data_IF_895426675730
#
_entry.id   IF_895426675730
#
_cell.length_a   1.000
_cell.length_b   1.000
_cell.length_c   1.000
_cell.angle_alpha   90.00
_cell.angle_beta   90.00
_cell.angle_gamma   90.00
#
_symmetry.space_group_name_H-M   'P 1'
#
loop_
_entity.id
_entity.type
_entity.pdbx_description
1 polymer ?
#
# COMPACT_ATOMS: atom_id res chain seq x y z
N UNK A 1 -3.94 -21.20 -13.32
CA UNK A 1 -4.54 -20.04 -14.74
C UNK A 1 -5.62 -20.65 -15.65
N UNK A 2 -5.46 -21.79 -16.36
CA UNK A 2 -6.55 -22.44 -17.28
C UNK A 2 -7.92 -22.37 -16.13
N UNK A 3 -7.75 -23.11 -15.51
CA UNK A 3 -9.02 -23.14 -14.49
C UNK A 3 -9.80 -22.04 -13.38
N UNK A 4 -9.20 -20.84 -13.87
CA UNK A 4 -9.42 -19.60 -13.29
C UNK A 4 -10.37 -18.27 -14.37
N UNK A 5 -10.37 -18.82 -15.36
CA UNK A 5 -10.67 -18.20 -16.80
C UNK A 5 -11.73 -19.42 -17.59
N UNK A 6 -11.87 -20.35 -16.60
CA UNK A 6 -13.05 -21.47 -17.51
C UNK A 6 -14.20 -20.27 -18.09
N UNK A 7 -14.72 -21.23 -19.25
CA UNK A 7 -15.86 -20.09 -19.65
C UNK A 7 -15.80 -18.63 -20.40
N UNK A 8 -14.41 -18.67 -20.29
CA UNK A 8 -14.05 -17.14 -21.45
C UNK A 8 -13.65 -17.74 -22.33
N UNK A 9 -13.66 -16.87 -23.19
CA UNK A 9 -13.05 -17.30 -25.06
C UNK A 9 -11.64 -16.72 -24.76
N UNK A 10 -10.56 -17.34 -25.51
CA UNK A 10 -8.88 -17.03 -24.82
C UNK A 10 -8.94 -15.81 -25.17
N UNK A 11 -9.25 -15.58 -26.50
CA UNK A 11 -9.08 -14.13 -27.06
C UNK A 11 -9.78 -12.82 -26.22
N UNK A 12 -10.83 -13.17 -25.14
CA UNK A 12 -11.18 -12.01 -24.32
C UNK A 12 -10.66 -11.97 -23.15
N UNK A 13 -10.36 -13.31 -22.74
CA UNK A 13 -9.09 -13.30 -21.60
C UNK A 13 -8.07 -12.68 -21.53
N UNK A 14 -7.35 -12.98 -22.86
CA UNK A 14 -5.84 -12.38 -23.16
C UNK A 14 -5.95 -10.83 -22.98
N UNK A 15 -7.28 -10.55 -23.82
CA UNK A 15 -7.42 -8.95 -23.87
C UNK A 15 -7.58 -8.12 -22.50
N UNK A 16 -8.33 -9.09 -21.76
CA UNK A 16 -8.80 -8.23 -20.47
C UNK A 16 -7.61 -8.35 -19.49
N UNK A 17 -6.63 -9.57 -19.65
CA UNK A 17 -5.06 -9.26 -18.83
C UNK A 17 -3.90 -8.35 -19.05
N UNK A 18 -4.15 -7.97 -20.75
CA UNK A 18 -3.13 -7.36 -21.29
C UNK A 18 -3.77 -6.27 -20.86
N UNK A 19 -4.89 -5.73 -21.28
CA UNK A 19 -5.35 -3.75 -21.31
C UNK A 19 -6.02 -3.72 -19.80
N UNK A 20 -6.68 -4.55 -18.87
CA UNK A 20 -6.62 -4.07 -17.64
C UNK A 20 -6.36 -4.53 -16.41
N UNK A 21 -6.56 -3.83 -15.78
CA UNK A 21 -5.61 -3.93 -14.19
C UNK A 21 -6.92 -4.03 -12.99
N UNK A 22 -6.01 -3.65 -11.42
CA UNK A 22 -7.47 -2.61 -10.97
C UNK A 22 -6.01 -2.03 -9.39
N UNK A 23 -6.69 -0.92 -9.05
CA UNK A 23 -6.08 -0.38 -8.26
C UNK A 23 -7.10 -0.62 -6.91
N UNK A 24 -6.43 -0.70 -5.67
CA UNK A 24 -6.96 -1.23 -4.31
C UNK A 24 -6.76 0.35 -3.92
N UNK A 25 -8.07 1.29 -3.44
CA UNK A 25 -7.55 2.08 -2.45
C UNK A 25 -8.26 1.34 -0.90
N UNK A 26 -6.86 1.54 -0.35
CA UNK A 26 -6.82 1.11 1.13
C UNK A 26 -7.56 2.51 2.04
N UNK A 27 -8.46 1.94 3.61
CA UNK A 27 -8.51 3.06 4.38
C UNK A 27 -8.22 4.42 4.29
N UNK A 28 -6.86 4.36 4.65
CA UNK A 28 -6.02 5.88 4.89
C UNK A 28 -6.27 6.56 3.23
N UNK A 29 -6.64 5.85 2.21
CA UNK A 29 -7.14 6.79 1.11
C UNK A 29 -8.11 7.51 1.22
N UNK A 30 -9.40 6.42 1.75
CA UNK A 30 -10.52 6.87 2.60
C UNK A 30 -10.99 7.83 3.11
N UNK A 31 -9.92 7.74 4.28
CA UNK A 31 -10.08 9.33 5.49
C UNK A 31 -9.13 9.97 4.84
N UNK A 32 -7.97 10.04 4.23
CA UNK A 32 -6.89 11.10 3.89
C UNK A 32 -8.42 11.89 2.30
N UNK A 33 -8.93 11.44 1.82
CA UNK A 33 -9.76 11.71 1.30
C UNK A 33 -9.04 11.85 -0.40
N UNK A 34 -8.04 10.76 -0.56
CA UNK A 34 -7.26 10.22 -1.63
C UNK A 34 -7.62 9.81 -3.12
N UNK A 35 -8.85 9.59 -2.68
CA UNK A 35 -9.66 8.29 -4.03
C UNK A 35 -9.83 9.24 -5.09
N UNK A 36 -10.55 10.12 -4.92
CA UNK A 36 -10.93 11.19 -6.45
C UNK A 36 -9.39 12.02 -6.89
N UNK A 37 -8.88 12.30 -5.70
CA UNK A 37 -7.25 12.88 -6.53
C UNK A 37 -6.56 11.89 -7.68
N UNK A 38 -6.88 10.64 -6.99
CA UNK A 38 -5.75 9.51 -7.39
C UNK A 38 -6.57 8.81 -8.85
N UNK A 39 -7.95 9.18 -9.06
CA UNK A 39 -8.57 8.83 -10.28
C UNK A 39 -8.58 9.75 -11.49
N UNK A 40 -8.40 11.23 -11.04
CA UNK A 40 -7.85 12.39 -11.69
C UNK A 40 -6.39 11.87 -11.98
N UNK A 41 -5.50 11.84 -11.40
CA UNK A 41 -4.24 11.52 -11.60
C UNK A 41 -3.91 9.82 -12.87
N UNK A 42 -4.51 9.18 -12.73
CA UNK A 42 -4.99 8.07 -13.59
C UNK A 42 -5.58 8.32 -14.98
N UNK A 43 -6.24 9.18 -14.96
CA UNK A 43 -7.16 9.45 -15.82
C UNK A 43 -6.07 10.28 -16.53
N UNK A 44 -5.53 10.96 -16.46
CA UNK A 44 -4.06 11.89 -16.86
C UNK A 44 -3.14 10.92 -17.94
N UNK A 45 -2.94 9.60 -16.38
CA UNK A 45 -2.13 8.23 -17.36
C UNK A 45 -3.16 7.44 -18.39
N UNK A 46 -3.94 7.88 -18.76
CA UNK A 46 -5.07 7.28 -20.11
C UNK A 46 -5.14 5.86 -19.13
N UNK A 47 -5.72 5.75 -17.82
CA UNK A 47 -6.58 4.59 -17.39
C UNK A 47 -8.03 5.05 -16.78
N UNK A 48 -8.80 4.34 -17.67
CA UNK A 48 -10.35 4.47 -17.53
C UNK A 48 -10.71 3.60 -16.77
N UNK A 49 -11.42 4.23 -15.61
CA UNK A 49 -12.52 3.26 -14.53
C UNK A 49 -13.37 2.67 -15.16
N UNK A 50 -13.89 1.40 -14.90
CA UNK A 50 -14.32 -0.22 -15.75
C UNK A 50 -15.50 0.30 -14.31
N UNK A 51 -15.10 0.23 -13.13
CA UNK A 51 -16.26 -0.21 -11.80
C UNK A 51 -15.62 -0.41 -10.86
N UNK A 52 -16.28 -0.56 -9.95
CA UNK A 52 -15.89 -0.76 -8.47
C UNK A 52 -16.85 -1.70 -7.59
N UNK A 53 -16.00 -2.18 -6.87
CA UNK A 53 -16.29 -2.78 -5.53
C UNK A 53 -15.73 -2.92 -4.15
N UNK A 54 -16.40 -3.13 -2.99
CA UNK A 54 -15.44 -2.96 -1.72
C UNK A 54 -15.13 -3.82 -1.78
N UNK A 55 -14.22 -4.22 -0.81
CA UNK A 55 -13.20 -5.01 -0.06
C UNK A 55 -13.26 -5.16 1.10
N UNK A 56 -13.20 -5.90 2.08
CA UNK A 56 -12.39 -5.99 3.40
C UNK A 56 -11.06 -6.78 3.70
N UNK A 57 -10.31 -6.21 3.98
CA UNK A 57 -8.96 -6.63 3.88
C UNK A 57 -8.94 -6.89 5.63
N UNK A 58 -8.79 -8.26 6.33
CA UNK A 58 -8.39 -8.55 7.21
C UNK A 58 -7.11 -9.35 7.64
N UNK A 59 -6.18 -9.24 8.35
CA UNK A 59 -5.21 -9.69 8.54
C UNK A 59 -4.52 -10.92 7.79
N UNK A 60 -5.54 -11.77 7.67
CA UNK A 60 -5.42 -13.36 6.79
C UNK A 60 -5.21 -12.46 5.45
N UNK A 61 -5.97 -12.02 5.26
CA UNK A 61 -6.12 -11.58 3.65
C UNK A 61 -5.05 -10.48 3.44
N UNK A 62 -4.40 -9.85 4.54
CA UNK A 62 -3.25 -8.94 4.26
C UNK A 62 -1.97 -10.20 3.99
N UNK A 63 -2.10 -11.16 4.90
CA UNK A 63 -0.35 -12.03 4.72
C UNK A 63 -0.30 -13.18 3.86
N UNK A 64 -1.68 -12.92 2.67
CA UNK A 64 -1.85 -13.99 1.48
C UNK A 64 -1.45 -12.49 0.17
N UNK A 65 -2.42 -11.22 0.34
CA UNK A 65 -1.85 -10.21 -0.85
C UNK A 65 -0.41 -10.09 -0.70
N UNK A 66 0.09 -9.49 0.62
CA UNK A 66 1.64 -9.18 0.66
C UNK A 66 2.39 -10.49 0.84
N UNK A 67 2.17 -11.79 0.67
CA UNK A 67 3.01 -12.80 1.39
C UNK A 67 4.56 -12.78 0.90
N UNK A 68 4.78 -12.32 -0.47
CA UNK A 68 6.48 -12.33 -0.71
C UNK A 68 7.18 -10.85 -0.10
N UNK A 69 6.22 -9.87 0.58
CA UNK A 69 6.57 -8.87 0.76
C UNK A 69 7.05 -8.94 2.45
N UNK A 70 6.00 -9.54 3.06
CA UNK A 70 5.50 -9.40 4.53
C UNK A 70 6.45 -10.82 5.28
N UNK A 71 6.84 -11.42 4.13
CA UNK A 71 7.62 -12.48 5.33
C UNK A 71 9.14 -12.71 5.38
N UNK A 72 9.73 -10.83 5.10
CA UNK A 72 10.87 -10.44 5.59
C UNK A 72 10.54 -9.16 6.38
N UNK A 73 9.63 -8.51 6.79
CA UNK A 73 9.01 -7.61 7.26
C UNK A 73 9.01 -7.61 9.22
N UNK A 74 9.50 -6.56 9.44
CA UNK A 74 9.46 -6.28 10.78
C UNK A 74 8.25 -6.70 11.62
N UNK A 75 8.02 -7.53 12.54
CA UNK A 75 6.26 -7.49 13.27
C UNK A 75 6.10 -6.36 13.85
N UNK A 76 6.43 -5.49 14.10
CA UNK A 76 5.76 -3.74 14.20
C UNK A 76 5.27 -2.92 12.80
N UNK A 77 6.01 -3.37 11.83
CA UNK A 77 5.58 -2.69 10.49
C UNK A 77 4.22 -3.46 10.01
N UNK A 78 4.30 -5.19 10.28
CA UNK A 78 3.31 -5.85 10.13
C UNK A 78 1.94 -5.72 10.70
N UNK A 79 2.25 -5.35 11.80
CA UNK A 79 1.03 -4.70 13.16
C UNK A 79 0.53 -3.37 12.35
N UNK A 80 1.59 -2.35 12.27
CA UNK A 80 1.10 -1.19 11.67
C UNK A 80 0.25 -1.06 10.33
N UNK A 81 0.38 -1.80 9.55
CA UNK A 81 -0.39 -2.08 8.30
C UNK A 81 -1.86 -2.64 9.02
N UNK A 82 -1.84 -3.82 9.50
CA UNK A 82 -2.92 -4.14 10.18
C UNK A 82 -4.21 -3.09 10.88
N UNK A 83 -3.66 -2.30 11.58
CA UNK A 83 -4.00 -1.61 12.33
C UNK A 83 -4.75 -0.16 11.23
N UNK A 84 -3.89 -0.58 10.00
CA UNK A 84 -4.80 0.60 9.04
C UNK A 84 -5.67 0.03 7.91
N UNK A 85 -5.78 -1.66 7.83
CA UNK A 85 -6.81 -1.85 7.18
C UNK A 85 -8.16 -2.47 8.17
N UNK A 86 -7.87 -2.73 9.40
CA UNK A 86 -8.38 -3.06 10.54
C UNK A 86 -9.10 -1.87 11.06
N UNK A 87 -8.75 -0.86 10.19
CA UNK A 87 -9.39 0.72 11.13
C UNK A 87 -10.68 1.55 10.65
N UNK A 88 -11.77 0.53 10.27
CA UNK A 88 -13.46 0.95 10.08
C UNK A 88 -13.42 0.85 8.08
N UNK A 89 -13.22 2.28 7.51
CA UNK A 89 -13.75 1.79 5.97
C UNK A 89 -13.26 0.64 5.41
N UNK A 90 -14.03 0.37 4.78
CA UNK A 90 -13.46 -0.46 3.53
C UNK A 90 -12.58 -0.24 2.77
N UNK A 91 -11.88 -1.17 1.96
CA UNK A 91 -10.82 -1.35 1.10
C UNK A 91 -11.96 -0.67 -0.23
N UNK A 92 -11.22 0.37 -1.29
CA UNK A 92 -12.37 0.80 -2.81
C UNK A 92 -11.18 -0.24 -4.04
N UNK A 93 -11.99 -0.94 -4.11
CA UNK A 93 -11.03 -2.02 -5.41
C UNK A 93 -11.45 -1.26 -7.22
N UNK A 94 -11.11 -0.51 -7.52
CA UNK A 94 -11.66 -0.19 -8.88
C UNK A 94 -10.65 -0.79 -10.16
N UNK A 95 -11.39 -1.88 -10.68
CA UNK A 95 -11.22 -2.08 -12.05
C UNK A 95 -10.74 -0.97 -13.72
N UNK A 96 -9.83 -1.13 -13.53
CA UNK A 96 -9.08 0.24 -14.62
C UNK A 96 -8.82 -0.64 -15.93
N UNK A 97 -9.28 0.00 -17.29
CA UNK A 97 -8.56 -0.28 -18.39
C UNK A 97 -7.55 0.56 -18.96
N UNK A 98 -6.49 0.08 -19.42
CA UNK A 98 -5.49 1.17 -19.92
C UNK A 98 -6.22 1.39 -21.40
N UNK A 99 -6.07 2.64 -21.59
CA UNK A 99 -6.70 3.46 -23.11
C UNK A 99 -5.24 3.07 -24.25
N UNK A 100 -4.21 3.01 -23.47
CA UNK A 100 -2.79 3.29 -24.43
C UNK A 100 -2.50 1.64 -25.15
N UNK A 101 -2.59 0.21 -23.99
CA UNK A 101 -2.48 -0.72 -24.51
C UNK A 101 -1.19 -1.48 -24.49
N UNK A 102 -0.67 -2.59 -24.90
CA UNK A 102 0.62 -3.18 -24.82
C UNK A 102 1.10 -2.68 -26.11
N UNK A 103 0.39 -2.43 -27.56
CA UNK A 103 0.92 -2.60 -28.42
C UNK A 103 1.43 -1.10 -28.58
N UNK A 104 1.35 -0.25 -27.67
CA UNK A 104 1.80 1.39 -27.56
C UNK A 104 3.08 1.26 -26.33
N UNK A 105 2.91 0.87 -25.43
CA UNK A 105 3.57 0.92 -24.08
C UNK A 105 4.98 -0.18 -24.33
N UNK A 106 4.60 -1.46 -24.68
CA UNK A 106 5.34 -2.18 -24.66
C UNK A 106 5.42 -3.12 -23.41
N UNK A 107 4.47 -2.88 -22.16
CA UNK A 107 3.69 -3.27 -21.16
C UNK A 107 2.39 -3.85 -20.93
N UNK A 108 1.77 -4.60 -20.06
CA UNK A 108 0.48 -4.85 -19.84
C UNK A 108 0.16 -3.92 -18.70
N UNK A 109 -1.31 -3.20 -18.82
CA UNK A 109 -2.03 -2.59 -18.19
C UNK A 109 -1.21 -2.70 -16.63
N UNK A 110 -1.36 -3.91 -15.76
CA UNK A 110 -1.12 -4.09 -14.43
C UNK A 110 0.60 -3.54 -14.24
N UNK A 111 1.35 -4.12 -14.99
CA UNK A 111 2.98 -3.55 -15.11
C UNK A 111 3.29 -2.43 -15.05
N UNK A 112 2.23 -1.49 -16.56
CA UNK A 112 2.45 -0.04 -16.35
C UNK A 112 1.60 0.51 -15.12
N UNK A 113 0.68 0.32 -14.42
CA UNK A 113 0.17 0.80 -13.07
C UNK A 113 1.26 0.41 -11.78
N UNK A 114 1.57 -1.03 -11.99
CA UNK A 114 2.96 -1.18 -10.52
C UNK A 114 4.03 -0.15 -10.82
N UNK A 115 3.97 0.38 -12.14
CA UNK A 115 5.35 1.44 -12.37
C UNK A 115 4.67 3.07 -12.22
N UNK A 116 3.63 3.59 -12.62
CA UNK A 116 2.93 4.17 -12.17
C UNK A 116 3.03 5.03 -10.80
N UNK A 117 2.54 3.88 -9.85
CA UNK A 117 2.38 3.54 -8.86
C UNK A 117 3.58 4.19 -8.06
N UNK A 118 4.38 3.57 -8.45
CA UNK A 118 5.89 4.05 -7.57
C UNK A 118 6.14 3.24 -6.46
N UNK A 119 7.27 3.54 -5.84
CA UNK A 119 7.93 2.97 -4.70
C UNK A 119 7.36 2.88 -3.83
N UNK A 120 7.08 2.00 -2.69
CA UNK A 120 6.57 2.64 -0.63
C UNK A 120 7.70 3.42 -0.23
N UNK A 121 9.13 2.90 -0.82
CA UNK A 121 9.98 3.96 -0.28
C UNK A 121 10.72 4.84 -0.89
N UNK A 122 10.31 4.95 -2.29
CA UNK A 122 11.11 6.26 -2.69
C UNK A 122 9.76 7.23 -3.12
N UNK A 123 9.09 8.29 -1.78
CA UNK A 123 8.35 9.30 -1.88
C UNK A 123 8.41 10.53 -1.91
N UNK A 124 9.25 10.96 -3.20
CA UNK A 124 9.61 11.72 -4.03
C UNK A 124 8.39 12.68 -3.95
N UNK A 125 7.96 13.91 -3.72
CA UNK A 125 6.74 14.63 -3.97
C UNK A 125 6.71 15.26 -5.35
N UNK A 126 7.64 14.73 -6.52
CA UNK A 126 8.14 15.59 -7.89
C UNK A 126 6.66 15.36 -8.53
N UNK A 127 5.54 14.35 -8.15
CA UNK A 127 4.54 14.18 -9.06
C UNK A 127 4.48 13.08 -9.75
N UNK A 128 6.25 12.48 -10.43
CA UNK A 128 6.17 11.69 -11.38
C UNK A 128 5.68 10.39 -11.09
N UNK A 129 4.91 10.08 -10.08
CA UNK A 129 4.07 8.83 -9.51
C UNK A 129 3.03 8.83 -8.78
N UNK A 130 2.30 7.93 -8.29
CA UNK A 130 0.93 7.88 -8.10
C UNK A 130 1.01 8.42 -6.42
N UNK A 131 1.85 8.00 -6.25
CA UNK A 131 2.34 7.59 -4.44
C UNK A 131 2.60 9.24 -4.14
N UNK A 132 3.66 9.54 -4.90
CA UNK A 132 4.28 11.04 -4.94
C UNK A 132 3.20 12.16 -5.15
N UNK A 133 2.11 12.08 -6.25
CA UNK A 133 0.79 12.67 -6.20
C UNK A 133 0.05 13.00 -5.24
N UNK A 134 0.03 11.59 -4.60
CA UNK A 134 -0.73 11.56 -3.31
C UNK A 134 -0.34 12.60 -2.26
N UNK A 135 0.90 12.61 -2.30
CA UNK A 135 1.65 12.78 -0.83
C UNK A 135 1.82 11.71 -0.29
N UNK A 136 2.20 10.92 -0.12
CA UNK A 136 2.59 9.44 1.02
C UNK A 136 3.81 9.90 1.70
N UNK A 137 3.78 10.42 2.65
CA UNK A 137 4.81 10.83 3.87
C UNK A 137 5.57 9.38 4.07
N UNK A 138 4.70 8.46 4.84
CA UNK A 138 4.81 7.60 5.58
C UNK A 138 4.47 5.96 4.61
N UNK A 139 6.01 5.22 4.80
CA UNK A 139 5.56 3.70 3.86
C UNK A 139 4.79 2.68 4.03
N UNK A 140 4.18 3.16 5.51
CA UNK A 140 2.54 2.59 6.04
C UNK A 140 1.42 2.94 5.08
N UNK A 141 1.25 4.21 5.17
CA UNK A 141 0.46 5.20 4.34
C UNK A 141 0.36 5.85 3.12
N UNK A 142 0.67 4.61 2.40
CA UNK A 142 0.75 4.44 1.14
C UNK A 142 -0.53 4.51 0.19
N UNK A 143 -1.71 4.91 0.70
CA UNK A 143 -2.91 4.94 -0.07
C UNK A 143 -3.25 4.01 -0.90
N UNK A 144 -2.46 3.06 -2.18
CA UNK A 144 -2.73 2.15 -2.85
C UNK A 144 -2.22 0.96 -2.83
N UNK A 145 -2.95 0.28 -3.67
CA UNK A 145 -1.62 -1.16 -3.97
C UNK A 145 -2.50 -1.73 -5.11
N UNK A 146 -1.50 -2.17 -5.85
CA UNK A 146 -2.03 -2.68 -7.13
C UNK A 146 -0.63 -3.65 -7.66
N UNK A 147 -1.84 -4.99 -8.75
CA UNK A 147 -0.92 -6.25 -8.93
C UNK A 147 0.39 -5.55 -9.76
N UNK A 148 1.65 -6.24 -9.28
CA UNK A 148 2.76 -6.20 -10.35
C UNK A 148 3.02 -6.32 -11.86
N UNK A 149 2.07 -7.24 -11.78
CA UNK A 149 1.95 -8.07 -13.37
C UNK A 149 0.92 -8.57 -13.13
N UNK A 150 0.68 -10.11 -14.77
CA UNK A 150 -0.96 -10.50 -14.96
C UNK A 150 -0.69 -11.72 -14.16
N UNK A 151 -0.13 -12.21 -13.37
CA UNK A 151 0.06 -13.47 -12.33
C UNK A 151 -0.36 -12.84 -11.17
N UNK A 152 0.29 -11.73 -11.05
CA UNK A 152 -0.85 -11.35 -9.23
C UNK A 152 -1.87 -10.37 -9.80
N UNK A 153 -2.28 -9.93 -10.40
CA UNK A 153 -3.79 -9.42 -10.90
C UNK A 153 -4.54 -10.67 -10.96
N UNK A 154 -4.58 -12.17 -11.33
CA UNK A 154 -5.53 -13.17 -11.10
C UNK A 154 -5.49 -13.72 -9.67
N UNK A 155 -4.24 -14.35 -9.04
CA UNK A 155 -3.91 -14.09 -7.40
C UNK A 155 -4.62 -13.13 -6.96
N UNK A 156 -4.20 -12.14 -7.05
CA UNK A 156 -4.86 -10.89 -6.03
C UNK A 156 -6.06 -10.65 -6.28
N UNK A 157 -6.57 -11.21 -6.89
CA UNK A 157 -8.11 -11.31 -7.26
C UNK A 157 -9.07 -12.26 -6.37
N UNK A 158 -8.35 -13.34 -6.53
CA UNK A 158 -8.58 -14.82 -5.79
C UNK A 158 -8.24 -14.59 -4.19
N UNK A 159 -7.86 -13.64 -3.84
CA UNK A 159 -6.70 -13.45 -2.40
C UNK A 159 -7.91 -12.19 -1.56
N UNK A 160 -8.81 -11.35 -2.21
CA UNK A 160 -9.25 -10.15 -2.52
C UNK A 160 -10.33 -10.47 -2.48
N UNK A 161 -11.23 -11.07 -3.06
CA UNK A 161 -12.47 -11.36 -3.42
C UNK A 161 -12.96 -13.03 -3.72
N UNK A 162 -12.78 -14.09 -2.72
CA UNK A 162 -12.42 -15.38 -2.38
C UNK A 162 -14.27 -15.47 -3.07
N UNK A 163 -15.03 -14.96 -2.47
CA UNK A 163 -16.88 -15.29 -2.99
C UNK A 163 -17.25 -14.33 -4.04
N UNK A 164 -16.95 -13.73 -4.14
CA UNK A 164 -17.37 -12.30 -5.30
C UNK A 164 -15.86 -12.37 -6.62
N UNK A 165 -14.89 -13.42 -7.05
CA UNK A 165 -14.03 -13.62 -8.09
C UNK A 165 -14.69 -13.36 -9.05
N UNK A 166 -15.93 -14.18 -9.58
CA UNK A 166 -16.49 -14.44 -11.02
C UNK A 166 -17.08 -12.69 -11.42
N UNK A 167 -17.33 -12.15 -10.59
CA UNK A 167 -17.87 -10.56 -10.59
C UNK A 167 -16.68 -9.67 -10.92
N UNK A 168 -15.65 -9.94 -9.80
CA UNK A 168 -14.46 -9.17 -10.18
C UNK A 168 -13.89 -9.26 -12.10
N UNK A 169 -13.37 -10.50 -11.71
CA UNK A 169 -13.17 -10.95 -13.28
C UNK A 169 -13.91 -10.25 -14.30
N UNK A 170 -15.71 -10.60 -14.19
CA UNK A 170 -16.58 -9.96 -15.39
C UNK A 170 -16.40 -8.58 -15.88
N UNK A 171 -16.04 -7.84 -14.31
CA UNK A 171 -16.07 -6.68 -14.37
C UNK A 171 -14.52 -5.84 -14.95
N UNK A 172 -13.25 -6.69 -14.72
CA UNK A 172 -11.91 -6.30 -15.52
C UNK A 172 -12.26 -6.66 -16.98
N UNK A 173 -13.32 -7.57 -17.52
CA UNK A 173 -13.42 -8.04 -18.78
C UNK A 173 -14.78 -7.49 -19.44
N UNK A 174 -15.52 -5.82 -18.56
CA UNK A 174 -16.33 -5.24 -19.21
C UNK A 174 -15.58 -4.60 -19.88
N UNK A 175 -16.66 -3.90 -21.33
CA UNK A 175 -16.34 -2.48 -21.77
C UNK A 175 -16.28 -1.21 -20.83
N UNK A 176 -15.33 -0.29 -21.48
CA UNK A 176 -15.93 1.57 -20.47
C UNK A 176 -17.25 1.61 -20.74
N UNK A 177 -18.14 2.34 -19.64
CA UNK A 177 -19.03 2.63 -19.90
C UNK A 177 -19.10 4.14 -18.72
N UNK A 178 -19.69 5.20 -19.23
CA UNK A 178 -20.39 6.15 -18.16
C UNK A 178 -20.56 5.67 -17.14
N UNK A 179 -21.74 4.89 -17.03
CA UNK A 179 -21.65 4.18 -15.52
C UNK A 179 -20.60 3.86 -14.71
N UNK A 180 -20.17 2.80 -15.54
CA UNK A 180 -18.50 2.48 -14.66
C UNK A 180 -18.03 3.16 -14.08
N UNK A 181 -17.62 4.23 -15.34
CA UNK A 181 -16.51 5.37 -15.05
C UNK A 181 -16.78 6.49 -14.01
N UNK A 182 -18.28 6.29 -13.57
CA UNK A 182 -19.00 6.92 -12.29
C UNK A 182 -19.00 6.97 -11.16
N UNK A 183 -18.93 5.15 -11.14
CA UNK A 183 -19.52 4.05 -10.09
C UNK A 183 -18.14 4.21 -8.86
N UNK A 184 -16.82 4.15 -9.17
CA UNK A 184 -15.85 4.47 -8.06
C UNK A 184 -15.79 6.01 -7.41
N UNK A 185 -16.20 7.09 -7.99
CA UNK A 185 -16.62 8.31 -7.00
C UNK A 185 -17.78 8.31 -6.53
N UNK A 186 -18.88 7.58 -7.11
CA UNK A 186 -20.20 7.29 -5.83
C UNK A 186 -20.24 6.53 -4.85
N UNK A 187 -18.74 5.32 -4.83
CA UNK A 187 -18.16 4.55 -3.75
C UNK A 187 -17.44 5.70 -3.23
N UNK A 188 -16.27 6.22 -3.47
CA UNK A 188 -15.85 7.18 -2.67
C UNK A 188 -16.51 8.26 -1.71
N UNK A 189 -17.09 8.73 -2.26
CA UNK A 189 -18.35 9.60 -1.61
C UNK A 189 -19.53 9.20 -0.15
N UNK A 190 -19.87 8.05 -0.88
CA UNK A 190 -20.73 7.68 0.35
C UNK A 190 -19.59 7.02 1.17
N UNK A 191 -18.21 6.74 1.22
CA UNK A 191 -17.38 6.63 2.46
C UNK A 191 -16.90 7.34 2.94
N UNK A 192 -16.75 8.81 2.34
CA UNK A 192 -16.95 9.98 2.79
C UNK A 192 -17.27 10.53 3.93
N UNK A 193 -18.59 10.02 3.38
CA UNK A 193 -19.66 10.90 4.17
C UNK A 193 -20.04 9.92 5.75
N UNK A 194 -19.80 8.73 5.12
CA UNK A 194 -19.73 7.48 6.37
C UNK A 194 -18.39 7.81 7.46
N UNK A 195 -17.14 8.11 7.07
CA UNK A 195 -15.86 8.45 7.81
C UNK A 195 -15.66 9.50 7.46
N UNK A 196 -14.65 9.98 9.22
CA UNK A 196 -14.57 11.43 9.19
C UNK A 196 -13.04 11.47 8.44
N UNK A 197 -12.70 12.79 8.07
CA UNK A 197 -11.49 13.44 7.56
C UNK A 197 -10.36 13.00 8.53
N UNK A 198 -9.22 12.84 8.04
CA UNK A 198 -7.82 12.87 8.38
C UNK A 198 -6.53 13.28 7.81
N UNK A 199 -6.19 14.59 8.21
CA UNK A 199 -4.97 14.82 7.93
C UNK A 199 -3.70 13.34 7.35
N UNK A 200 -3.35 12.98 8.15
CA UNK A 200 -2.66 11.38 7.92
C UNK A 200 -0.96 12.23 7.76
N UNK A 201 -0.76 13.19 8.20
CA UNK A 201 0.77 13.73 7.68
C UNK A 201 1.79 13.43 9.09
N UNK A 202 2.73 13.28 9.31
CA UNK A 202 3.64 12.97 10.23
C UNK A 202 3.32 13.98 11.32
N UNK A 203 4.05 13.80 12.34
CA UNK A 203 3.59 15.03 13.69
C UNK A 203 4.79 15.12 13.39
N UNK A 204 4.71 16.87 13.24
CA UNK A 204 5.74 17.49 13.73
C UNK A 204 6.52 17.81 15.13
N UNK A 205 8.08 17.06 15.28
CA UNK A 205 8.74 17.54 16.52
C UNK A 205 8.48 18.07 17.36
N UNK A 206 7.85 19.38 17.20
CA UNK A 206 7.29 20.36 17.87
C UNK A 206 5.66 20.20 18.52
N UNK A 207 5.01 19.54 17.91
CA UNK A 207 3.87 18.75 18.51
C UNK A 207 3.81 17.89 19.54
N UNK A 208 4.26 18.66 21.07
CA UNK A 208 4.10 18.48 22.05
C UNK A 208 2.27 17.83 22.06
N UNK A 209 1.96 16.42 22.25
CA UNK A 209 0.64 16.59 22.80
C UNK A 209 0.41 17.19 24.18
N UNK A 210 0.46 18.36 24.62
CA UNK A 210 -0.19 18.86 26.04
C UNK A 210 -1.76 17.87 26.78
N UNK A 211 -1.33 17.10 26.97
CA UNK A 211 -2.37 16.50 27.60
C UNK A 211 -3.35 17.84 28.40
N UNK A 212 -4.60 17.67 28.68
CA UNK A 212 -5.23 18.17 29.48
C UNK A 212 -4.86 18.12 31.13
N UNK A 213 -4.40 18.76 31.51
CA UNK A 213 -4.04 18.44 33.04
C UNK A 213 -5.16 18.62 33.82
N UNK A 214 -5.81 17.38 34.13
CA UNK A 214 -6.77 17.12 35.74
C UNK A 214 -6.08 17.64 36.62
N UNK A 215 -6.50 18.71 37.00
CA UNK A 215 -6.02 19.46 38.45
C UNK A 215 -6.12 18.10 39.76
N UNK A 216 -5.08 17.65 40.07
CA UNK A 216 -4.82 17.02 41.00
C UNK A 216 -3.04 16.23 41.48
N UNK A 217 -2.42 16.77 42.21
CA UNK A 217 -1.48 16.41 42.75
C UNK A 217 -0.41 15.54 42.12
N UNK A 218 0.45 15.69 41.66
CA UNK A 218 1.79 14.35 41.81
C UNK A 218 2.47 15.26 40.39
N UNK A 219 3.95 15.81 41.23
CA UNK A 219 4.75 16.27 39.98
C UNK A 219 5.99 15.40 39.73
N UNK A 220 5.61 14.77 38.64
CA UNK A 220 6.65 13.74 37.89
C UNK A 220 6.93 14.24 36.83
N UNK A 221 8.40 14.42 36.00
CA UNK A 221 8.43 15.32 35.11
C UNK A 221 7.88 14.87 33.83
N UNK A 222 7.45 15.44 32.96
CA UNK A 222 6.83 15.62 31.64
C UNK A 222 7.97 14.33 30.69
N UNK A 223 8.15 13.92 29.50
CA UNK A 223 8.49 12.87 28.90
C UNK A 223 8.62 13.92 27.74
N UNK A 224 10.07 14.71 27.33
CA UNK A 224 10.29 15.30 26.59
C UNK A 224 10.38 15.03 25.33
N UNK A 225 9.63 15.60 24.14
CA UNK A 225 9.73 15.20 22.89
C UNK A 225 11.08 14.79 22.60
N UNK A 226 11.51 13.86 22.21
CA UNK A 226 12.09 13.42 21.69
C UNK A 226 11.70 12.02 20.82
N UNK A 227 11.86 11.53 19.95
CA UNK A 227 10.97 10.20 19.01
C UNK A 227 11.16 9.29 19.80
N UNK A 228 10.32 8.56 20.73
CA UNK A 228 11.12 7.65 21.78
C UNK A 228 10.65 6.45 21.01
N UNK A 229 11.33 5.69 19.99
CA UNK A 229 10.99 4.90 19.45
C UNK A 229 12.16 3.80 20.24
N UNK A 230 11.43 2.48 20.39
CA UNK A 230 12.44 1.29 21.58
C UNK A 230 13.21 1.09 20.10
N UNK A 231 14.65 0.77 21.11
CA UNK A 231 15.46 0.09 20.12
C UNK A 231 15.83 -0.88 19.70
N UNK A 232 15.27 -2.01 20.59
CA UNK A 232 14.94 -3.12 20.03
C UNK A 232 13.22 -3.51 19.64
N UNK A 233 13.57 -4.62 18.87
CA UNK A 233 12.14 -4.77 18.00
C UNK A 233 11.04 -5.57 18.91
N UNK A 234 11.24 -6.01 19.85
CA UNK A 234 10.13 -6.47 21.14
C UNK A 234 9.53 -5.34 21.47
N UNK A 235 10.36 -4.52 21.94
CA UNK A 235 9.49 -3.20 22.87
C UNK A 235 9.05 -2.66 21.92
N UNK A 236 8.99 -2.72 20.65
CA UNK A 236 8.65 -1.69 19.40
C UNK A 236 7.60 -2.23 18.88
N UNK A 237 7.46 -3.69 18.77
CA UNK A 237 6.06 -4.51 18.83
C UNK A 237 5.36 -4.25 19.55
N UNK A 238 5.44 -4.38 21.08
CA UNK A 238 4.72 -3.92 22.51
C UNK A 238 4.03 -3.00 22.42
N UNK A 239 4.82 -1.59 22.06
CA UNK A 239 4.45 -0.08 21.84
C UNK A 239 3.67 -0.27 20.74
N UNK A 240 3.47 -0.56 19.74
CA UNK A 240 2.51 -0.72 18.17
C UNK A 240 1.25 -1.58 19.12
N UNK A 241 1.46 -2.80 19.83
CA UNK A 241 0.36 -3.33 20.31
C UNK A 241 -0.29 -2.46 21.47
N UNK A 242 0.15 -1.94 22.11
CA UNK A 242 -0.19 -0.85 23.27
C UNK A 242 -1.55 0.57 22.07
N UNK A 243 -1.04 0.46 21.17
CA UNK A 243 -1.10 1.99 20.17
C UNK A 243 -2.79 1.23 19.93
N UNK A 244 -2.37 0.07 19.37
CA UNK A 244 -3.92 -0.92 18.85
C UNK A 244 -4.96 -1.53 19.87
N UNK A 245 -4.16 -1.50 21.27
CA UNK A 245 -5.30 -2.00 21.75
C UNK A 245 -5.90 -0.45 22.87
N UNK A 246 -5.70 0.96 22.31
CA UNK A 246 -6.51 1.58 22.65
C UNK A 246 -6.02 2.36 24.10
N UNK A 247 -4.78 1.66 24.74
CA UNK A 247 -4.24 2.28 26.19
C UNK A 247 -3.90 3.62 26.30
N UNK A 248 -3.66 4.63 25.43
CA UNK A 248 -3.89 5.90 25.32
C UNK A 248 -4.94 6.76 25.50
N UNK A 249 -6.26 6.45 24.94
CA UNK A 249 -7.46 7.21 24.65
C UNK A 249 -7.48 8.06 23.41
N UNK A 250 -6.51 7.55 22.59
CA UNK A 250 -6.30 8.45 21.51
C UNK A 250 -7.21 8.35 20.46
N UNK A 251 -7.62 9.44 19.72
CA UNK A 251 -8.47 8.77 18.69
C UNK A 251 -7.61 7.44 17.33
N UNK A 252 -8.17 6.81 16.66
CA UNK A 252 -7.58 5.47 16.02
C UNK A 252 -6.95 6.02 15.07
N UNK A 253 -6.93 7.32 14.58
CA UNK A 253 -6.00 7.59 13.11
C UNK A 253 -5.23 7.79 13.85
N UNK A 254 -4.95 8.39 14.70
CA UNK A 254 -3.94 9.36 15.76
C UNK A 254 -2.74 7.96 15.97
N UNK A 255 -3.51 6.99 16.57
CA UNK A 255 -2.52 6.24 17.09
C UNK A 255 -1.98 5.30 15.58
N UNK A 256 -2.95 5.30 14.76
CA UNK A 256 -2.63 4.65 13.63
C UNK A 256 -1.02 5.30 12.68
N UNK A 257 -1.09 6.75 12.77
CA UNK A 257 -0.19 7.28 12.48
C UNK A 257 0.99 7.71 13.10
N UNK A 258 1.11 7.42 14.46
CA UNK A 258 2.02 7.43 15.14
C UNK A 258 2.43 6.12 14.58
N UNK A 259 1.92 4.38 14.89
CA UNK A 259 2.99 3.47 14.62
C UNK A 259 3.10 3.71 13.56
N UNK A 260 2.59 3.96 12.63
CA UNK A 260 3.12 4.26 11.13
C UNK A 260 4.52 5.16 10.94
N UNK A 261 4.72 6.18 11.79
CA UNK A 261 6.21 6.82 12.03
C UNK A 261 6.90 5.71 12.52
N UNK A 262 6.66 5.34 13.79
CA UNK A 262 7.76 4.30 14.78
C UNK A 262 8.71 2.93 13.95
N UNK A 263 7.51 2.93 12.91
CA UNK A 263 8.65 1.55 11.83
C UNK A 263 8.77 2.37 11.05
N UNK A 264 8.43 3.32 11.21
CA UNK A 264 9.30 3.82 8.99
C UNK A 264 10.87 3.62 9.46
N UNK A 265 11.53 3.38 8.21
CA UNK A 265 12.71 3.34 7.64
C UNK A 265 13.27 1.81 8.33
N UNK A 266 12.62 1.09 9.15
CA UNK A 266 13.34 -0.44 9.75
C UNK A 266 13.35 -0.74 8.13
N UNK A 267 14.88 -1.57 8.39
CA UNK A 267 15.39 -2.91 7.58
C UNK A 267 14.12 -3.73 7.75
N UNK A 268 14.18 -4.47 6.50
CA UNK A 268 14.21 -6.25 6.61
C UNK A 268 14.55 -6.51 7.10
N UNK A 269 13.90 -7.96 8.37
CA UNK A 269 14.43 -8.75 9.51
C UNK A 269 14.45 -9.69 8.01
N UNK A 270 15.67 -10.24 8.20
CA UNK A 270 16.42 -11.58 7.75
C UNK A 270 16.45 -11.87 6.44
N UNK A 271 16.52 -13.16 6.07
CA UNK A 271 16.49 -13.77 4.65
C UNK A 271 15.07 -14.18 4.25
N UNK A 272 14.26 -13.72 3.11
CA UNK A 272 13.13 -13.81 2.86
C UNK A 272 13.38 -15.49 2.95
N UNK A 273 11.72 -16.12 3.68
CA UNK A 273 11.69 -17.59 3.75
C UNK A 273 11.06 -17.83 2.66
N UNK A 274 10.12 -17.02 1.59
CA UNK A 274 9.65 -17.49 0.70
C UNK A 274 10.63 -16.56 -0.43
N UNK A 275 10.71 -17.30 -1.57
CA UNK A 275 11.51 -16.66 -2.56
C UNK A 275 10.67 -15.64 -3.20
N UNK A 276 10.81 -15.20 -4.45
CA UNK A 276 10.00 -13.97 -5.46
C UNK A 276 8.89 -14.63 -6.00
N UNK A 277 7.38 -14.26 -5.98
CA UNK A 277 6.47 -14.39 -7.12
C UNK A 277 6.97 -15.24 -8.11
N UNK A 278 6.76 -16.84 -8.64
CA UNK A 278 6.47 -17.03 -9.89
C UNK A 278 6.38 -16.00 -10.92
N UNK A 279 7.97 -16.15 -12.07
CA UNK A 279 7.34 -15.29 -13.55
C UNK A 279 8.24 -13.87 -13.26
N UNK A 280 8.43 -13.24 -11.55
CA UNK A 280 9.35 -12.05 -11.14
C UNK A 280 11.06 -13.02 -11.65
N UNK A 281 11.47 -12.35 -12.38
CA UNK A 281 13.12 -12.13 -13.07
C UNK A 281 13.42 -11.89 -11.54
N UNK A 282 14.91 -12.90 -10.98
CA UNK A 282 15.72 -11.95 -10.09
C UNK A 282 16.05 -10.71 -10.42
N UNK A 283 15.90 -9.00 -10.33
CA UNK A 283 16.03 -7.94 -10.49
C UNK A 283 17.85 -8.21 -10.08
N UNK A 284 18.39 -7.77 -11.09
CA UNK A 284 20.11 -7.98 -11.69
C UNK A 284 20.95 -8.63 -10.33
N UNK A 285 21.97 -9.70 -10.44
CA UNK A 285 22.65 -9.61 -8.82
C UNK A 285 23.24 -8.32 -8.63
N UNK A 286 23.22 -7.95 -6.93
CA UNK A 286 24.00 -7.04 -6.29
C UNK A 286 24.90 -6.97 -7.37
N UNK A 287 25.96 -5.85 -7.42
CA UNK A 287 27.22 -5.44 -8.18
C UNK A 287 27.72 -5.47 -6.74
N UNK A 288 28.43 -6.70 -6.37
CA UNK A 288 29.39 -7.21 -5.37
C UNK A 288 30.35 -6.04 -5.77
N UNK A 289 30.57 -4.73 -5.10
CA UNK A 289 31.72 -3.65 -5.57
C UNK A 289 33.24 -4.52 -5.50
N UNK A 290 33.68 -4.89 -6.78
CA UNK A 290 35.05 -5.45 -6.84
C UNK A 290 36.01 -4.87 -5.48
N UNK A 291 36.63 -5.78 -4.94
CA UNK A 291 37.53 -5.65 -3.68
C UNK A 291 38.76 -4.53 -4.49
N UNK A 292 38.61 -3.64 -3.79
CA UNK A 292 39.47 -2.70 -4.51
C UNK A 292 41.04 -3.66 -4.01
N UNK A 293 42.17 -2.97 -5.13
CA UNK A 293 43.24 -3.64 -5.76
C UNK A 293 44.07 -3.47 -3.74
N UNK A 294 44.53 -4.41 -3.21
CA UNK A 294 45.13 -4.20 -2.02
C UNK A 294 46.50 -3.01 -2.07
N UNK A 295 46.25 -2.59 -0.70
CA UNK A 295 47.39 -1.59 -0.61
C UNK A 295 48.94 -2.41 -0.76
N UNK A 296 49.50 -1.31 -1.57
CA UNK A 296 50.80 -1.28 -2.15
C UNK A 296 51.62 -1.38 -0.59
N UNK A 297 52.31 -2.26 0.00
CA UNK A 297 53.11 -1.75 1.38
C UNK A 297 54.23 -1.37 0.35
N UNK A 298 54.11 0.01 1.32
CA UNK A 298 55.48 0.63 1.13
C UNK A 298 56.84 -0.02 1.60
N UNK A 299 57.60 -0.68 0.60
CA UNK A 299 59.29 -0.75 1.07
C UNK A 299 60.38 0.70 1.22
N UNK A 300 61.37 0.28 2.28
CA UNK A 300 61.88 1.38 2.24
C UNK A 300 62.89 1.40 1.17
N UNK A 301 63.01 2.23 0.80
CA UNK A 301 64.54 3.05 0.34
C UNK A 301 64.75 4.58 0.72
#
# INVERSE_FOLDING_TARGET
MAALLDGWEPDRADRALLLSTFVMFKPDAVVGRRVEPALAFLAGHGFEPIGALTVRVDARVCRELWRYQINAAPLAVIRAVDMILESGPPCVFVALRDTRGPERTGTTAAERLAELKGSSKNRSADGGSLRGALGCELMCLNFVHAPDDPADLIREVGVLLPGRRAEALSLLAAEVSPRGAAEPVAVARELYAAHPAHTLTRHSPVSTFTRPASSGASSRPAPSGTSDRPADPESLLARVEELAADADGLPLWDRIVIAAEMVEGLPSEGRPLIGPPPGKRPTHPRTVRPAGPPAAAAADR
#
